data_IF_292921046893
#
_entry.id   IF_292921046893
#
_cell.length_a   1.000
_cell.length_b   1.000
_cell.length_c   1.000
_cell.angle_alpha   90.00
_cell.angle_beta   90.00
_cell.angle_gamma   90.00
#
_symmetry.space_group_name_H-M   'P 1'
#
loop_
_entity.id
_entity.type
_entity.pdbx_description
1 polymer ?
#
# COMPACT_ATOMS: atom_id res chain seq x y z
N UNK A 1 2.69 6.54 -8.05
CA UNK A 1 1.57 5.67 -7.37
C UNK A 1 0.17 6.33 -7.39
N UNK A 2 -0.70 5.70 -7.68
CA UNK A 2 -2.04 6.50 -7.74
C UNK A 2 -2.64 5.08 -6.80
N UNK A 3 -3.38 4.66 -5.89
CA UNK A 3 -4.18 4.53 -5.14
C UNK A 3 -5.48 4.75 -5.54
N UNK A 4 -6.34 3.51 -6.26
CA UNK A 4 -7.36 3.13 -6.10
C UNK A 4 -8.62 2.96 -4.79
N UNK A 5 -9.68 4.01 -5.04
CA UNK A 5 -10.40 3.57 -3.49
C UNK A 5 -11.58 3.24 -3.98
N UNK A 6 -12.12 2.24 -3.11
CA UNK A 6 -13.54 1.68 -2.93
C UNK A 6 -14.07 1.66 -1.65
N UNK A 7 -15.32 2.41 -1.33
CA UNK A 7 -15.97 2.45 -0.15
C UNK A 7 -14.95 2.77 0.99
N UNK A 8 -13.89 3.60 0.84
CA UNK A 8 -13.26 4.32 1.50
C UNK A 8 -11.98 3.47 1.88
N UNK A 9 -11.25 2.60 1.35
CA UNK A 9 -10.77 1.83 1.66
C UNK A 9 -9.58 1.46 0.60
N UNK A 10 -8.25 1.16 0.47
CA UNK A 10 -7.47 1.18 -0.98
C UNK A 10 -7.91 -0.10 -1.61
N UNK A 11 -8.24 -0.82 -2.32
CA UNK A 11 -7.91 -1.68 -3.43
C UNK A 11 -7.24 -2.60 -4.19
N UNK A 12 -6.85 -1.17 -5.09
CA UNK A 12 -5.02 -1.32 -5.79
C UNK A 12 -4.88 -0.25 -5.45
N UNK A 13 -3.38 -0.51 -6.25
CA UNK A 13 -2.14 0.59 -6.70
C UNK A 13 -1.93 0.23 -8.31
N UNK A 14 -2.25 1.84 -8.44
CA UNK A 14 -1.22 2.08 -9.84
C UNK A 14 -0.38 2.72 -9.92
N UNK A 15 0.55 2.35 -11.32
CA UNK A 15 1.60 2.97 -11.71
C UNK A 15 1.31 4.35 -11.92
N UNK A 16 1.55 5.83 -11.41
CA UNK A 16 1.23 6.79 -12.30
C UNK A 16 2.43 7.29 -12.94
N UNK A 17 1.75 7.76 -13.99
CA UNK A 17 2.72 8.23 -15.26
C UNK A 17 3.74 9.76 -15.03
N UNK A 18 4.59 9.44 -13.87
CA UNK A 18 5.75 10.35 -13.61
C UNK A 18 6.69 9.95 -14.03
N UNK A 19 7.76 11.32 -13.72
CA UNK A 19 9.08 11.86 -14.18
C UNK A 19 10.11 10.77 -13.34
N UNK A 20 9.74 9.81 -12.51
CA UNK A 20 10.69 9.00 -11.88
C UNK A 20 10.17 7.52 -11.71
N UNK A 21 9.24 6.87 -11.96
CA UNK A 21 9.08 5.50 -12.01
C UNK A 21 8.70 5.19 -13.76
N UNK A 22 7.94 6.44 -14.80
CA UNK A 22 7.59 6.29 -15.91
C UNK A 22 6.33 5.39 -15.73
N UNK A 23 5.98 5.37 -15.27
CA UNK A 23 4.44 4.58 -15.02
C UNK A 23 4.98 2.78 -14.32
N UNK A 24 5.76 2.62 -13.96
CA UNK A 24 6.46 1.50 -13.49
C UNK A 24 6.45 1.44 -12.39
N UNK A 25 5.53 0.19 -11.18
CA UNK A 25 5.53 -0.46 -9.80
C UNK A 25 6.63 -1.47 -9.66
N UNK A 26 7.22 -1.81 -8.91
CA UNK A 26 7.63 -2.71 -8.43
C UNK A 26 6.81 -3.85 -7.92
N UNK A 27 6.71 -5.30 -7.39
CA UNK A 27 6.33 -6.09 -6.86
C UNK A 27 5.58 -5.08 -5.70
N UNK A 28 6.39 -4.50 -4.83
CA UNK A 28 5.69 -4.14 -3.49
C UNK A 28 5.21 -3.02 -3.86
N UNK A 29 5.02 -2.01 -4.61
CA UNK A 29 4.05 -1.10 -4.89
C UNK A 29 3.06 -1.59 -5.44
N UNK A 30 2.86 -2.19 -6.31
CA UNK A 30 1.60 -3.51 -6.35
C UNK A 30 0.55 -3.79 -5.15
N UNK A 31 1.19 -4.13 -4.45
CA UNK A 31 0.74 -5.34 -2.95
C UNK A 31 0.76 -4.25 -1.97
N UNK A 32 1.46 -3.42 -1.59
CA UNK A 32 1.61 -2.63 -0.68
C UNK A 32 0.62 -1.88 0.36
N UNK A 33 -0.88 -1.82 -0.66
CA UNK A 33 -2.04 -1.45 0.01
C UNK A 33 -2.58 -2.27 1.00
N UNK A 34 -2.62 -3.83 0.55
CA UNK A 34 -3.10 -4.61 1.84
C UNK A 34 -2.50 -4.43 2.79
N UNK A 35 -1.50 -4.51 3.19
CA UNK A 35 -0.50 -3.70 4.55
C UNK A 35 -1.31 -2.87 5.10
N UNK A 36 -1.75 -2.17 4.85
CA UNK A 36 -2.38 -1.02 5.10
C UNK A 36 -3.72 -0.80 6.02
N UNK A 37 -4.33 -1.88 4.81
CA UNK A 37 -5.58 -2.28 5.30
C UNK A 37 -5.82 -3.19 6.27
N UNK A 38 -4.90 -4.16 6.49
CA UNK A 38 -4.56 -5.17 7.94
C UNK A 38 -3.25 -5.22 7.68
N UNK A 39 -2.63 -5.18 8.83
CA UNK A 39 -0.90 -5.19 9.32
C UNK A 39 -0.79 -7.03 9.58
N UNK A 40 -1.81 -7.72 9.51
CA UNK A 40 -1.01 -9.19 10.64
C UNK A 40 -0.19 -9.12 11.44
N UNK A 41 -0.84 -7.88 12.27
CA UNK A 41 0.00 -7.80 13.58
C UNK A 41 0.02 -9.53 14.70
N UNK A 42 0.99 -10.56 14.84
CA UNK A 42 0.07 -11.54 15.48
C UNK A 42 1.10 -11.09 16.97
N UNK A 43 1.35 -9.98 17.57
CA UNK A 43 1.23 -9.87 19.13
C UNK A 43 0.97 -8.50 19.14
N UNK A 44 0.64 -8.19 20.37
CA UNK A 44 0.61 -7.02 20.57
C UNK A 44 1.96 -5.92 20.65
N UNK A 45 1.57 -4.88 20.09
CA UNK A 45 3.00 -3.77 20.28
C UNK A 45 3.40 -3.54 21.88
N UNK A 46 4.58 -3.60 22.16
CA UNK A 46 4.95 -3.03 23.10
C UNK A 46 4.64 -1.84 23.47
N UNK A 47 4.48 -0.89 24.41
CA UNK A 47 4.22 -0.14 24.88
C UNK A 47 5.12 0.62 25.56
N UNK A 48 5.74 0.19 26.40
CA UNK A 48 6.65 0.45 27.46
C UNK A 48 7.69 -0.65 27.22
N UNK A 49 8.88 0.50 27.25
CA UNK A 49 10.46 -0.09 27.30
C UNK A 49 10.25 -1.77 28.26
#
# INVERSE_FOLDING_TARGET
MNPVVDNGKIVRAEAAQGKTNQGTLCLKGYYGWDFINDTQILTPRLKTP
#
